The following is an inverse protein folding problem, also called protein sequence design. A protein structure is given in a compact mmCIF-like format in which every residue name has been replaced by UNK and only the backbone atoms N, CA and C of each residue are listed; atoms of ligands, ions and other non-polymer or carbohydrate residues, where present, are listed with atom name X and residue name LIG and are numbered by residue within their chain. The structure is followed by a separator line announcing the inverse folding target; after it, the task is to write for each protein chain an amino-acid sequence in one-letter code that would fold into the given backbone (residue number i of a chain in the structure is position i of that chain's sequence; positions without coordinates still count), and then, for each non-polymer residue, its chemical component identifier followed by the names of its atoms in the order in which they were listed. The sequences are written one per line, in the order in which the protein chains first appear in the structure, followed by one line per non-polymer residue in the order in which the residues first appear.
data_IF_819413892164
#
_entry.id   IF_819413892164
#
_cell.length_a   1.000
_cell.length_b   1.000
_cell.length_c   1.000
_cell.angle_alpha   90.00
_cell.angle_beta   90.00
_cell.angle_gamma   90.00
#
_symmetry.space_group_name_H-M   'P 1'
#
loop_
_entity.id
_entity.type
_entity.pdbx_description
1 polymer ?
#
# COMPACT_ATOMS: atom_id res chain seq x y z
N UNK A 1 -14.16 6.81 -3.47
CA UNK A 1 -12.76 6.34 -3.89
C UNK A 1 -11.89 6.61 -5.14
N UNK A 2 -11.41 7.59 -4.69
CA UNK A 2 -10.01 7.95 -5.80
C UNK A 2 -8.99 6.54 -6.07
N UNK A 3 -8.68 6.10 -7.21
CA UNK A 3 -7.71 5.03 -7.30
C UNK A 3 -6.14 4.88 -6.06
N UNK A 4 -5.81 6.02 -6.08
CA UNK A 4 -4.95 6.55 -4.73
C UNK A 4 -5.01 5.97 -3.96
N UNK A 5 -6.74 5.70 -3.00
CA UNK A 5 -7.11 5.75 -1.70
C UNK A 5 -7.89 4.29 -1.99
N UNK A 6 -7.58 3.58 -3.18
CA UNK A 6 -8.30 2.28 -3.75
C UNK A 6 -6.84 0.97 -3.05
N UNK A 7 -5.62 2.21 -3.47
CA UNK A 7 -4.60 1.48 -3.28
C UNK A 7 -3.97 1.28 -1.85
N UNK A 8 -4.39 2.61 -1.24
CA UNK A 8 -4.13 2.22 0.21
C UNK A 8 -4.97 1.37 1.09
N UNK A 9 -6.37 1.47 0.79
CA UNK A 9 -6.85 0.29 1.53
C UNK A 9 -6.92 -0.94 1.04
N UNK A 10 -6.33 -1.30 -0.20
CA UNK A 10 -5.99 -2.47 -0.95
C UNK A 10 -4.91 -3.25 -0.07
N UNK A 11 -3.18 -2.45 -0.27
CA UNK A 11 -2.58 -2.70 0.86
C UNK A 11 -2.63 -3.15 2.19
N UNK A 12 -3.64 -2.27 2.94
CA UNK A 12 -4.20 -2.34 4.09
C UNK A 12 -4.79 -3.65 4.60
N UNK A 13 -5.92 -4.15 3.75
CA UNK A 13 -6.47 -5.22 3.63
C UNK A 13 -5.93 -6.10 3.44
N UNK A 14 -4.96 -6.32 2.06
CA UNK A 14 -4.56 -7.47 1.85
C UNK A 14 -3.22 -8.10 2.15
N UNK A 15 -2.34 -6.61 2.59
CA UNK A 15 -1.11 -6.74 2.90
C UNK A 15 -0.47 -6.43 4.21
N UNK A 16 -1.78 -5.91 4.72
CA UNK A 16 -1.45 -5.51 6.42
C UNK A 16 -0.66 -4.57 6.42
N UNK A 17 -0.57 -3.40 5.44
CA UNK A 17 0.79 -2.11 5.61
C UNK A 17 0.17 -1.22 4.74
N UNK A 18 0.22 0.08 4.75
CA UNK A 18 0.96 1.09 3.57
C UNK A 18 1.28 0.95 2.71
N UNK A 19 1.58 1.23 1.87
CA UNK A 19 2.04 1.64 0.34
C UNK A 19 3.42 2.01 0.64
N UNK A 20 4.45 1.21 0.12
CA UNK A 20 5.86 1.13 0.85
C UNK A 20 6.89 2.67 0.51
N UNK A 21 6.38 2.78 -1.00
CA UNK A 21 6.99 4.05 -2.05
C UNK A 21 6.34 4.68 -3.02
N UNK A 22 7.03 5.62 -3.80
CA UNK A 22 6.22 6.08 -4.89
C UNK A 22 5.98 5.33 -6.15
N UNK A 23 6.91 4.62 -6.58
CA UNK A 23 7.06 3.23 -7.65
C UNK A 23 5.88 2.45 -7.52
N UNK A 24 5.71 1.91 -6.05
CA UNK A 24 4.82 1.06 -5.69
C UNK A 24 3.32 1.19 -6.06
N UNK A 25 2.96 2.75 -5.75
CA UNK A 25 1.66 3.21 -5.89
C UNK A 25 1.90 4.06 -7.16
N UNK A 26 2.23 4.10 -8.28
CA UNK A 26 2.90 3.81 -9.37
C UNK A 26 2.57 2.58 -10.42
N UNK A 27 2.39 2.04 -9.90
CA UNK A 27 2.44 0.57 -10.51
C UNK A 27 1.00 0.18 -10.14
N UNK A 28 0.36 0.34 -9.03
CA UNK A 28 -0.38 -0.37 -8.78
C UNK A 28 -1.49 0.53 -9.51
N UNK A 29 -1.40 2.28 -9.61
CA UNK A 29 -2.11 3.06 -10.05
C UNK A 29 -2.33 2.43 -11.68
N UNK A 30 -1.46 2.08 -12.63
CA UNK A 30 -1.16 1.50 -13.66
C UNK A 30 -2.19 -0.19 -14.08
N UNK A 31 -1.82 -0.92 -12.90
CA UNK A 31 -2.69 -1.77 -13.21
C UNK A 31 -4.02 -1.32 -12.57
N UNK A 32 -4.40 -0.24 -12.19
CA UNK A 32 -5.77 -0.27 -11.75
C UNK A 32 -6.33 0.46 -13.16
N UNK A 33 -5.72 1.05 -13.64
CA UNK A 33 -6.01 1.76 -15.13
C UNK A 33 -6.00 0.53 -16.34
N UNK A 34 -5.26 -0.10 -16.62
CA UNK A 34 -5.34 -1.90 -17.27
C UNK A 34 -5.96 -3.06 -16.69
N UNK A 35 -6.19 -3.07 -15.89
CA UNK A 35 -6.84 -4.45 -15.63
C UNK A 35 -8.33 -4.16 -14.78
N UNK A 36 -8.24 -2.87 -14.37
CA UNK A 36 -9.46 -2.73 -13.29
C UNK A 36 -8.96 -3.02 -11.41
N UNK A 37 -10.06 -3.57 -11.04
CA UNK A 37 -10.11 -3.93 -9.83
C UNK A 37 -9.98 -5.09 -9.69
N UNK A 38 -10.17 -6.00 -10.33
CA UNK A 38 -9.70 -7.49 -10.43
C UNK A 38 -8.55 -7.93 -10.55
N UNK A 39 -7.87 -6.93 -11.57
CA UNK A 39 -6.17 -7.20 -12.24
C UNK A 39 -5.45 -6.66 -10.87
N UNK A 40 -5.74 -5.67 -10.05
CA UNK A 40 -5.18 -4.93 -8.98
C UNK A 40 -5.41 -5.75 -7.69
N UNK A 41 -6.39 -6.54 -7.55
CA UNK A 41 -6.53 -7.90 -5.87
C UNK A 41 -5.70 -9.06 -6.37
N UNK A 42 -5.88 -9.27 -7.84
CA UNK A 42 -4.60 -10.45 -8.18
C UNK A 42 -3.36 -10.50 -7.96
N UNK A 43 -2.87 -9.10 -8.14
CA UNK A 43 -1.48 -8.63 -8.47
C UNK A 43 -0.88 -8.82 -6.84
N UNK A 44 -1.98 -8.01 -5.86
CA UNK A 44 -1.98 -8.29 -4.37
C UNK A 44 -1.29 -9.87 -3.57
N UNK A 45 -2.33 -10.27 -4.03
CA UNK A 45 -2.62 -11.84 -3.77
C UNK A 45 -1.76 -12.85 -4.45
N UNK A 46 -1.26 -12.45 -5.45
CA UNK A 46 -0.53 -13.27 -6.15
C UNK A 46 1.08 -12.85 -5.60
N UNK A 47 1.41 -11.80 -5.26
CA UNK A 47 3.16 -11.11 -4.65
C UNK A 47 3.62 -12.17 -4.07
N UNK A 48 5.21 -12.29 -4.28
CA UNK A 48 6.11 -13.33 -3.40
C UNK A 48 6.03 -12.61 -1.98
N UNK A 49 5.79 -11.34 -1.76
CA UNK A 49 5.48 -11.01 -0.50
C UNK A 49 4.17 -11.61 0.27
N UNK A 50 2.69 -11.77 -0.43
CA UNK A 50 1.85 -12.26 0.25
C UNK A 50 2.26 -13.84 0.48
N UNK A 51 2.47 -14.72 -0.64
CA UNK A 51 3.06 -16.07 -0.33
C UNK A 51 3.75 -16.38 0.68
N UNK A 52 5.19 -15.34 1.04
CA UNK A 52 5.92 -15.37 2.02
C UNK A 52 5.26 -15.21 3.68
N UNK A 53 4.57 -14.33 3.81
CA UNK A 53 3.78 -13.98 4.78
C UNK A 53 2.87 -14.67 5.56
N UNK A 54 1.60 -14.88 4.31
CA UNK A 54 0.26 -15.59 4.72
C UNK A 54 0.07 -17.02 3.99
N UNK A 55 0.93 -17.03 2.92
CA UNK A 55 0.62 -18.55 2.29
C UNK A 55 -0.58 -19.07 1.78
N UNK A 56 -1.04 -20.25 1.49
CA UNK A 56 -2.49 -20.69 1.79
C UNK A 56 -3.68 -20.25 3.19
N UNK A 57 -2.72 -20.91 4.13
CA UNK A 57 -2.99 -21.30 5.48
C UNK A 57 -3.21 -20.56 6.80
N UNK A 58 -2.60 -18.79 6.16
CA UNK A 58 -2.89 -17.67 6.93
C UNK A 58 -3.21 -16.27 6.43
N UNK A 59 -4.56 -15.94 7.34
CA UNK A 59 -5.47 -14.86 6.99
C UNK A 59 -4.59 -13.56 7.22
N UNK A 60 -4.53 -12.70 6.13
CA UNK A 60 -3.63 -11.06 5.95
C UNK A 60 -4.13 -10.66 7.68
N UNK A 61 -3.15 -9.90 8.31
CA UNK A 61 -3.38 -9.38 9.82
C UNK A 61 -2.75 -7.79 9.29
N UNK A 62 -3.00 -7.80 10.40
CA UNK A 62 -1.99 -5.97 10.56
C UNK A 62 -0.75 -6.11 11.08
N UNK A 63 0.24 -5.78 9.68
CA UNK A 63 1.82 -5.73 10.19
C UNK A 63 2.50 -4.22 10.53
N UNK A 64 3.50 -4.48 11.44
CA UNK A 64 4.40 -3.82 12.06
C UNK A 64 5.85 -3.12 11.22
N UNK A 65 5.86 -2.78 10.08
CA UNK A 65 6.66 -3.00 9.02
C UNK A 65 8.17 -2.10 9.61
N UNK A 66 8.96 -2.14 10.20
CA UNK A 66 10.07 -1.27 10.42
C UNK A 66 11.14 -0.88 9.84
N UNK A 67 10.95 -1.23 8.48
CA UNK A 67 11.64 -0.72 7.88
C UNK A 67 10.43 -0.85 6.29
N UNK A 68 10.42 0.27 4.93
CA UNK A 68 11.19 1.67 5.12
C UNK A 68 10.83 2.37 6.47
N UNK A 69 11.54 3.77 6.87
CA UNK A 69 11.06 4.30 7.93
C UNK A 69 9.67 4.98 7.96
N UNK A 70 9.07 5.35 6.33
CA UNK A 70 8.29 6.16 6.45
C UNK A 70 6.92 4.90 6.50
N UNK A 71 6.90 3.59 6.56
CA UNK A 71 6.24 2.65 6.78
C UNK A 71 5.18 2.37 7.81
N UNK A 72 5.78 1.88 8.68
CA UNK A 72 5.36 2.02 10.28
C UNK A 72 4.29 3.48 10.27
N UNK A 73 4.86 4.36 11.04
CA UNK A 73 3.78 5.66 11.03
C UNK A 73 2.64 5.94 10.14
N UNK A 74 2.41 5.72 8.74
CA UNK A 74 1.85 5.54 7.52
C UNK A 74 0.37 4.03 8.04
N UNK A 75 1.03 3.40 8.20
CA UNK A 75 0.92 2.03 8.76
C UNK A 75 -0.31 2.96 9.75
N UNK A 76 0.59 2.76 10.77
CA UNK A 76 -0.49 3.03 12.36
C UNK A 76 -1.77 3.90 12.10
N UNK A 77 -1.35 5.18 10.68
CA UNK A 77 -2.58 5.96 10.59
C UNK A 77 -3.40 5.44 10.23
N UNK A 78 -3.41 4.36 9.26
CA UNK A 78 -4.66 3.85 8.42
C UNK A 78 -5.50 2.84 9.16
N UNK A 79 -4.29 2.78 10.64
CA UNK A 79 -5.36 1.24 11.11
C UNK A 79 -5.64 1.85 12.54
N UNK A 80 -5.48 3.39 12.74
CA UNK A 80 -6.11 3.99 13.87
C UNK A 80 -7.47 4.79 13.44
N UNK A 81 -7.40 5.04 11.83
CA UNK A 81 -8.67 5.43 11.50
C UNK A 81 -9.59 4.28 11.37
N UNK A 82 -11.13 4.64 11.79
CA UNK A 82 -12.23 4.19 12.02
C UNK A 82 -12.56 4.19 10.60
N UNK A 83 -13.46 3.13 9.64
CA UNK A 83 -14.20 3.08 8.74
C UNK A 83 -15.12 4.37 8.20
N UNK A 84 -15.05 4.97 6.84
CA UNK A 84 -15.95 6.83 6.97
C UNK A 84 -15.77 7.21 7.77
N UNK A 85 -14.46 7.44 8.63
CA UNK A 85 -14.00 8.42 10.06
C UNK A 85 -13.88 9.94 8.84
N UNK A 86 -12.79 9.80 7.89
CA UNK A 86 -13.28 10.80 6.72
C UNK A 86 -12.72 10.39 5.60
N UNK A 87 -12.84 11.34 4.75
CA UNK A 87 -12.75 11.22 3.08
C UNK A 87 -10.99 11.71 2.91
N UNK A 88 -10.10 11.86 3.70
CA UNK A 88 -8.91 12.35 3.48
C UNK A 88 -7.35 10.84 3.14
N UNK A 89 -7.11 11.44 2.17
CA UNK A 89 -5.49 10.29 2.01
C UNK A 89 -4.85 10.36 2.82
N UNK A 90 -4.32 9.33 3.32
CA UNK A 90 -2.92 8.93 4.61
C UNK A 90 -1.81 9.20 3.61
N UNK A 91 -1.67 8.44 2.68
CA UNK A 91 -0.51 8.35 1.48
C UNK A 91 -0.89 9.29 0.08
N UNK A 92 -0.99 9.97 -0.05
CA UNK A 92 -1.13 10.62 -1.89
C UNK A 92 0.06 10.48 -2.49
N UNK A 93 0.91 10.79 -1.91
CA UNK A 93 2.36 9.98 -2.97
C UNK A 93 3.75 10.64 -1.64
N UNK A 94 4.59 10.12 -2.48
CA UNK A 94 5.73 10.63 -1.72
C UNK A 94 6.52 11.56 -2.08
N UNK A 95 7.06 12.38 -1.34
CA UNK A 95 8.13 13.54 -1.97
C UNK A 95 9.02 13.29 -2.52
N UNK A 96 9.67 13.55 -4.04
CA UNK A 96 10.51 13.48 -4.89
C UNK A 96 11.43 13.00 -3.99
N UNK A 97 12.98 12.15 -4.18
CA UNK A 97 14.09 12.63 -3.77
C UNK A 97 14.76 13.33 -4.66
N UNK A 98 15.42 14.36 -4.29
CA UNK A 98 15.93 15.72 -4.64
C UNK A 98 16.86 14.78 -4.74
N UNK A 99 18.21 14.59 -5.92
CA UNK A 99 19.41 14.14 -5.73
C UNK A 99 19.98 15.25 -5.73
N UNK A 100 20.36 15.55 -3.92
CA UNK A 100 21.87 16.38 -3.78
C UNK A 100 23.04 15.36 -4.69
N UNK A 101 23.10 16.63 -5.46
CA UNK A 101 24.52 16.15 -6.24
C UNK A 101 25.71 16.05 -5.56
N UNK A 102 26.05 14.99 -5.54
CA UNK A 102 27.52 14.67 -4.49
C UNK A 102 28.41 14.64 -5.21
N UNK A 103 28.81 16.18 -5.86
CA UNK A 103 30.10 16.78 -6.36
C UNK A 103 30.79 16.50 -5.30
#
# INVERSE_FOLDING_TARGET
YPNTKVIELGTKHFLGRAPRNQAEIRVYNQILATDGLKGFINAMVNSVEYAQLFGEDTVPYRRYPTLPAANFPNTERLYNQLTKQNDELVVPSFEPVTATDRS
#
